data_IF_236375693169
#
_entry.id   IF_236375693169
#
_cell.length_a   1.000
_cell.length_b   1.000
_cell.length_c   1.000
_cell.angle_alpha   90.00
_cell.angle_beta   90.00
_cell.angle_gamma   90.00
#
_symmetry.space_group_name_H-M   'P 1'
#
loop_
_entity.id
_entity.type
_entity.pdbx_description
1 polymer ?
#
# COMPACT_ATOMS: atom_id res chain seq x y z
N UNK A 1 24.77 -16.75 -6.31
CA UNK A 1 23.64 -17.53 -7.35
C UNK A 1 23.48 -15.97 -7.64
N UNK A 2 22.64 -16.51 -9.28
CA UNK A 2 22.23 -15.26 -9.71
C UNK A 2 20.69 -14.91 -9.88
N UNK A 3 20.81 -13.44 -9.26
CA UNK A 3 19.10 -12.96 -9.47
C UNK A 3 18.05 -13.66 -10.51
N UNK A 4 16.96 -14.21 -10.62
CA UNK A 4 16.13 -14.60 -11.51
C UNK A 4 15.13 -14.34 -11.61
N UNK A 5 14.61 -13.97 -12.48
CA UNK A 5 13.04 -13.97 -13.02
C UNK A 5 11.99 -14.35 -12.83
N UNK A 6 10.86 -14.69 -12.27
CA UNK A 6 10.48 -15.60 -11.90
C UNK A 6 8.98 -15.29 -12.59
N UNK A 7 8.71 -14.20 -12.70
CA UNK A 7 7.64 -14.27 -13.35
C UNK A 7 7.60 -12.37 -14.14
N UNK A 8 7.11 -12.17 -15.34
CA UNK A 8 7.15 -10.68 -15.90
C UNK A 8 5.49 -11.09 -16.62
N UNK A 9 4.92 -9.68 -16.11
CA UNK A 9 3.57 -9.22 -17.65
C UNK A 9 4.22 -7.85 -18.09
N UNK A 10 3.50 -7.36 -19.10
CA UNK A 10 4.10 -6.41 -19.90
C UNK A 10 1.88 -5.66 -19.91
N UNK A 11 2.50 -4.76 -20.07
CA UNK A 11 0.36 -3.87 -19.62
C UNK A 11 0.93 -2.61 -20.22
N UNK A 12 -0.52 -2.00 -20.42
CA UNK A 12 -0.39 -0.75 -20.41
C UNK A 12 0.20 0.21 -20.20
N UNK A 13 0.33 0.28 -18.37
CA UNK A 13 1.29 0.85 -17.79
C UNK A 13 3.18 0.78 -17.54
N UNK A 14 2.90 -0.39 -18.28
CA UNK A 14 4.79 -1.30 -18.45
C UNK A 14 4.43 -2.34 -18.09
N UNK A 15 6.07 -2.56 -18.12
CA UNK A 15 6.45 -4.07 -17.38
C UNK A 15 6.18 -3.89 -15.40
N UNK A 16 5.94 -5.68 -15.19
CA UNK A 16 5.88 -5.44 -14.10
C UNK A 16 6.57 -6.95 -13.79
N UNK A 17 7.49 -7.30 -12.88
CA UNK A 17 8.38 -8.37 -12.57
C UNK A 17 9.01 -8.46 -11.83
N UNK A 18 8.29 -10.14 -10.99
CA UNK A 18 9.04 -10.44 -9.89
C UNK A 18 10.08 -11.06 -10.47
N UNK A 19 10.94 -11.00 -9.22
CA UNK A 19 12.48 -11.16 -8.88
C UNK A 19 12.53 -12.48 -7.96
N UNK A 20 13.63 -13.43 -7.94
CA UNK A 20 14.20 -14.07 -7.00
C UNK A 20 15.68 -13.92 -6.74
N UNK A 21 16.08 -13.26 -5.81
CA UNK A 21 17.60 -13.28 -5.25
C UNK A 21 17.73 -14.05 -4.16
N UNK A 22 19.12 -14.68 -4.08
CA UNK A 22 19.69 -14.84 -3.10
C UNK A 22 19.40 -14.08 -2.12
N UNK A 23 19.64 -14.54 -0.67
CA UNK A 23 19.84 -13.82 0.93
C UNK A 23 20.82 -14.71 1.91
N UNK A 24 22.26 -13.34 2.28
CA UNK A 24 23.06 -14.36 2.88
C UNK A 24 22.47 -14.85 4.52
N UNK A 25 20.96 -14.68 4.41
CA UNK A 25 19.75 -14.97 5.86
C UNK A 25 19.55 -16.45 5.45
N UNK A 26 20.37 -16.73 3.84
CA UNK A 26 19.51 -18.45 3.97
C UNK A 26 18.41 -18.42 2.52
N UNK A 27 16.97 -17.66 3.46
CA UNK A 27 15.96 -17.21 2.55
C UNK A 27 16.02 -16.75 1.11
N UNK A 28 15.46 -17.48 0.44
CA UNK A 28 15.74 -16.64 -1.15
C UNK A 28 14.58 -15.03 -0.88
N UNK A 29 14.76 -14.08 -1.71
CA UNK A 29 14.28 -12.70 -1.35
C UNK A 29 13.20 -12.45 -2.61
N UNK A 30 12.03 -12.46 -2.92
CA UNK A 30 11.03 -11.91 -3.86
C UNK A 30 11.66 -10.39 -3.81
N UNK A 31 11.87 -9.62 -4.81
CA UNK A 31 11.71 -8.46 -5.40
C UNK A 31 10.45 -8.17 -6.30
N UNK A 32 9.90 -6.77 -6.45
CA UNK A 32 9.01 -6.54 -7.26
C UNK A 32 9.42 -5.52 -7.90
N UNK A 33 9.35 -5.24 -9.35
CA UNK A 33 10.09 -4.15 -9.86
C UNK A 33 8.54 -3.90 -11.22
N UNK A 34 8.45 -2.42 -11.25
CA UNK A 34 7.37 -2.01 -11.98
C UNK A 34 8.45 -0.76 -13.00
N UNK A 35 8.25 -1.06 -14.29
CA UNK A 35 9.02 -0.14 -15.22
C UNK A 35 10.73 -0.34 -14.81
N UNK A 36 10.65 -1.53 -14.74
CA UNK A 36 12.75 -1.59 -14.05
C UNK A 36 12.97 -0.81 -12.71
N UNK A 37 12.07 -0.12 -11.98
CA UNK A 37 12.02 0.99 -10.87
C UNK A 37 11.66 -0.55 -9.55
N UNK A 38 12.65 0.09 -8.75
CA UNK A 38 12.77 -1.05 -7.57
C UNK A 38 11.66 -0.50 -6.84
N UNK A 39 10.17 -1.38 -5.92
CA UNK A 39 9.03 -1.21 -5.78
C UNK A 39 9.31 -1.71 -4.08
N UNK A 40 9.59 -3.02 -3.96
CA UNK A 40 9.64 -3.85 -2.61
C UNK A 40 10.12 -5.10 -2.95
N UNK A 41 10.40 -5.53 -1.73
CA UNK A 41 10.61 -7.07 -1.68
C UNK A 41 10.32 -7.81 -0.34
N UNK A 42 10.97 -9.28 -0.50
CA UNK A 42 10.28 -9.32 1.42
C UNK A 42 11.26 -9.37 2.58
N UNK A 43 12.99 -8.86 2.25
CA UNK A 43 13.39 -9.14 3.03
C UNK A 43 13.05 -7.63 4.06
N UNK A 44 12.67 -6.48 3.29
CA UNK A 44 12.29 -5.11 4.18
C UNK A 44 10.91 -4.92 4.42
N UNK A 45 10.20 -5.20 5.10
CA UNK A 45 8.34 -4.89 5.30
C UNK A 45 8.29 -3.79 5.83
N UNK A 46 9.10 -3.51 6.62
CA UNK A 46 8.70 -2.63 8.00
C UNK A 46 7.62 -1.37 7.44
N UNK A 47 8.03 -0.72 6.17
CA UNK A 47 6.98 0.48 5.98
C UNK A 47 5.83 -0.32 5.65
N UNK A 48 5.32 -1.34 5.51
CA UNK A 48 3.94 -1.63 4.84
C UNK A 48 3.44 -2.08 6.01
N UNK A 49 4.04 -2.61 6.96
CA UNK A 49 3.59 -3.33 8.83
C UNK A 49 3.54 -2.02 8.80
N UNK A 50 4.35 -1.57 9.70
CA UNK A 50 4.31 0.23 9.84
C UNK A 50 2.78 1.03 9.76
N UNK A 51 2.92 1.35 8.64
CA UNK A 51 1.91 1.76 7.90
C UNK A 51 -0.16 1.76 8.40
N UNK A 52 -0.35 -0.07 8.19
CA UNK A 52 -0.95 -1.18 9.15
C UNK A 52 -0.99 -0.61 10.49
N UNK A 53 -0.08 -0.72 10.94
CA UNK A 53 0.27 -1.01 12.82
C UNK A 53 -0.21 0.22 13.38
N UNK A 54 0.63 1.71 12.65
CA UNK A 54 -0.01 2.88 13.15
C UNK A 54 -1.62 3.25 13.00
N UNK A 55 -2.03 3.25 12.10
CA UNK A 55 -3.36 3.44 10.98
C UNK A 55 -4.60 2.29 12.26
N UNK A 56 -4.15 1.14 12.71
CA UNK A 56 -4.83 0.42 13.57
C UNK A 56 -4.81 1.08 14.82
N UNK A 57 -4.00 1.74 15.36
CA UNK A 57 -3.35 2.36 16.72
C UNK A 57 -4.48 3.52 16.52
N UNK A 58 -4.49 3.81 16.18
CA UNK A 58 -5.17 5.53 15.91
C UNK A 58 -6.73 5.15 16.15
N UNK A 59 -7.95 3.95 16.00
CA UNK A 59 -8.98 3.61 15.72
C UNK A 59 -9.30 2.55 16.97
N UNK A 60 -10.22 3.13 17.79
CA UNK A 60 -10.41 1.92 18.77
C UNK A 60 -11.36 0.71 18.28
N UNK A 61 -12.43 1.12 16.69
CA UNK A 61 -12.87 -0.48 16.39
C UNK A 61 -12.85 -0.32 15.17
N UNK A 62 -11.63 -0.33 14.43
CA UNK A 62 -11.25 -0.44 13.00
C UNK A 62 -11.85 -1.85 12.07
N UNK A 63 -13.30 -1.61 11.98
CA UNK A 63 -13.71 -3.08 11.99
C UNK A 63 -13.68 -3.10 10.11
N UNK A 64 -13.22 -1.86 9.08
CA UNK A 64 -13.36 -1.49 7.66
C UNK A 64 -12.51 -1.31 7.80
N UNK A 65 -11.74 -1.81 6.73
CA UNK A 65 -10.13 -1.15 6.49
C UNK A 65 -10.70 -1.34 4.94
N UNK A 66 -9.70 0.31 3.86
CA UNK A 66 -9.42 0.21 3.02
C UNK A 66 -8.11 0.18 2.14
N UNK A 67 -7.59 -0.89 1.28
CA UNK A 67 -6.41 -0.73 1.06
C UNK A 67 -5.99 -0.01 -0.34
N UNK A 68 -5.38 0.76 -0.69
CA UNK A 68 -4.91 0.69 -2.03
C UNK A 68 -3.40 0.38 -2.28
N UNK A 69 -3.50 -0.20 -3.06
CA UNK A 69 -2.40 -1.20 -3.32
C UNK A 69 -2.04 -2.70 -2.76
N UNK A 70 -1.77 -3.13 -3.31
CA UNK A 70 -1.71 -5.09 -2.69
C UNK A 70 -0.08 -5.60 -2.69
N UNK A 71 0.73 -4.61 -3.53
CA UNK A 71 2.77 -5.48 -3.30
C UNK A 71 2.07 -6.26 -2.82
N UNK A 72 3.45 -7.18 -2.24
CA UNK A 72 3.08 -8.29 -2.03
C UNK A 72 2.19 -8.91 -0.93
N UNK A 73 1.43 -7.79 -0.19
CA UNK A 73 0.34 -8.41 0.74
C UNK A 73 0.68 -7.77 2.20
N UNK A 74 2.00 -7.45 2.25
CA UNK A 74 2.06 -7.38 3.81
C UNK A 74 1.18 -6.33 4.40
N UNK A 75 0.85 -4.78 4.08
CA UNK A 75 -0.25 -4.44 4.52
C UNK A 75 -1.67 -4.70 4.66
N UNK A 76 -1.82 -5.83 3.87
CA UNK A 76 -3.23 -6.73 3.98
C UNK A 76 -2.88 -7.63 5.71
N UNK A 77 -2.23 -8.30 5.02
CA UNK A 77 -1.66 -9.30 6.23
C UNK A 77 -1.77 -8.72 7.63
N UNK A 78 -0.68 -7.83 7.70
CA UNK A 78 -1.02 -6.64 8.92
C UNK A 78 -2.54 -6.51 9.46
N UNK A 79 -2.98 -6.14 8.72
CA UNK A 79 -4.66 -5.61 8.88
C UNK A 79 -5.41 -7.05 9.10
N UNK A 80 -5.03 -7.76 8.58
CA UNK A 80 -5.81 -9.14 8.96
C UNK A 80 -5.60 -9.62 9.95
N UNK A 81 -4.40 -9.49 11.10
CA UNK A 81 -3.95 -10.14 11.91
C UNK A 81 -4.73 -9.46 13.19
N UNK A 82 -5.10 -8.03 12.48
CA UNK A 82 -6.05 -7.99 14.16
C UNK A 82 -7.16 -8.17 14.10
N UNK A 83 -7.79 -8.60 14.75
CA UNK A 83 -9.08 -9.41 14.88
C UNK A 83 -10.46 -8.15 15.43
N UNK A 84 -10.38 -7.08 15.64
CA UNK A 84 -11.17 -6.30 15.36
C UNK A 84 -11.31 -6.04 13.96
N UNK A 85 -10.29 -6.32 12.82
CA UNK A 85 -10.94 -6.47 11.80
C UNK A 85 -12.06 -6.95 10.77
N UNK A 86 -12.97 -6.87 10.82
CA UNK A 86 -14.18 -7.66 10.29
C UNK A 86 -14.28 -7.79 8.72
N UNK A 87 -13.41 -6.42 7.55
CA UNK A 87 -13.71 -6.35 6.27
C UNK A 87 -12.22 -5.40 6.02
N UNK A 88 -11.81 -6.41 4.99
CA UNK A 88 -10.13 -5.83 4.10
C UNK A 88 -10.60 -5.49 3.00
N UNK A 89 -10.74 -4.18 2.44
CA UNK A 89 -10.96 -4.55 0.82
C UNK A 89 -9.43 -3.63 -0.04
N UNK A 90 -9.06 -4.45 -0.58
CA UNK A 90 -7.74 -4.02 -1.02
C UNK A 90 -8.34 -3.71 -2.76
N UNK A 91 -7.50 -2.95 -3.22
CA UNK A 91 -7.61 -1.81 -4.58
C UNK A 91 -6.12 -2.11 -5.17
N UNK A 92 -6.28 -3.38 -6.55
CA UNK A 92 -4.73 -3.40 -6.83
C UNK A 92 -5.06 -3.10 -8.51
N UNK A 93 -4.39 -2.08 -9.22
CA UNK A 93 -4.10 -1.76 -10.44
C UNK A 93 -3.85 -3.10 -11.16
N UNK A 94 -2.71 -3.66 -11.03
CA UNK A 94 -2.01 -4.52 -11.62
C UNK A 94 -2.70 -6.15 -11.67
N UNK A 95 -3.46 -6.12 -12.73
CA UNK A 95 -3.81 -7.89 -12.29
C UNK A 95 -2.97 -9.27 -12.58
N UNK A 96 -1.60 -8.60 -12.71
CA UNK A 96 -0.99 -9.63 -13.17
C UNK A 96 0.03 -9.66 -11.32
N UNK A 97 -0.24 -9.00 -10.78
CA UNK A 97 0.14 -9.01 -8.96
C UNK A 97 -1.09 -9.55 -8.98
N UNK A 98 -2.16 -9.22 -8.80
CA UNK A 98 -3.42 -9.99 -7.82
C UNK A 98 -3.26 -11.69 -8.33
N UNK A 99 -2.76 -11.92 -9.96
CA UNK A 99 -2.92 -13.37 -10.32
C UNK A 99 -1.72 -13.99 -9.65
N UNK A 100 -0.75 -13.65 -9.47
CA UNK A 100 0.74 -13.92 -9.04
C UNK A 100 0.52 -14.39 -7.50
N UNK A 101 -0.18 -13.56 -6.63
CA UNK A 101 -0.67 -13.46 -5.23
C UNK A 101 -1.50 -14.76 -4.68
N UNK A 102 -2.62 -15.05 -6.07
CA UNK A 102 -3.34 -16.26 -6.15
C UNK A 102 -2.95 -17.45 -6.41
N UNK A 103 -2.12 -17.55 -7.59
CA UNK A 103 -1.56 -18.61 -7.87
C UNK A 103 -0.40 -18.98 -6.81
N UNK A 104 0.23 -18.59 -6.03
CA UNK A 104 1.39 -18.70 -5.32
C UNK A 104 2.29 -18.66 -6.23
N UNK A 105 2.74 -17.90 -7.38
CA UNK A 105 3.93 -17.39 -7.68
C UNK A 105 4.65 -16.16 -6.29
N UNK A 106 3.89 -15.54 -5.76
CA UNK A 106 4.29 -15.08 -4.23
C UNK A 106 3.68 -16.01 -3.28
N UNK A 107 4.18 -17.12 -2.47
CA UNK A 107 4.54 -17.89 -1.98
C UNK A 107 3.28 -17.93 -0.88
N UNK A 108 3.39 -16.88 0.05
CA UNK A 108 2.01 -16.74 0.94
C UNK A 108 1.56 -15.83 0.36
N UNK A 109 0.95 -15.29 -0.77
CA UNK A 109 -0.24 -14.97 -1.55
C UNK A 109 -1.27 -15.32 -0.85
N UNK A 110 -1.66 -17.19 -1.64
CA UNK A 110 -2.85 -17.88 -1.56
C UNK A 110 -3.22 -17.89 0.01
N UNK A 111 -2.54 -18.04 1.17
CA UNK A 111 -2.51 -17.99 2.75
C UNK A 111 -3.43 -16.75 2.53
N UNK A 112 -2.71 -15.68 1.77
CA UNK A 112 -3.18 -14.14 2.85
C UNK A 112 -4.82 -13.96 2.17
N UNK A 113 -4.93 -14.35 0.99
CA UNK A 113 -5.77 -13.78 -0.02
C UNK A 113 -7.14 -14.71 0.50
N UNK A 114 -7.03 -15.82 1.10
CA UNK A 114 -7.79 -16.79 1.49
C UNK A 114 -8.64 -16.77 2.56
N UNK A 115 -8.33 -15.32 3.58
CA UNK A 115 -9.08 -14.77 4.46
C UNK A 115 -10.42 -14.19 3.94
N UNK A 116 -11.29 -14.63 4.85
CA UNK A 116 -13.11 -14.42 4.02
C UNK A 116 -13.08 -13.39 4.40
N UNK A 117 -12.62 -11.92 5.02
CA UNK A 117 -12.97 -10.51 5.65
C UNK A 117 -11.45 -10.06 4.14
N UNK A 118 -10.79 -10.68 3.41
CA UNK A 118 -10.02 -10.04 2.41
C UNK A 118 -10.97 -9.97 1.37
N UNK A 119 -11.51 -8.69 0.51
CA UNK A 119 -11.55 -8.83 -0.78
C UNK A 119 -10.74 -8.25 -2.23
N UNK A 120 -10.36 -8.08 -3.01
CA UNK A 120 -9.26 -8.30 -3.63
C UNK A 120 -9.96 -7.40 -5.12
N UNK A 121 -9.88 -6.15 -5.49
CA UNK A 121 -10.39 -5.37 -6.38
C UNK A 121 -9.39 -4.89 -7.38
N UNK A 122 -9.56 -5.50 -8.54
CA UNK A 122 -8.74 -5.37 -9.82
C UNK A 122 -9.42 -3.85 -10.35
N UNK A 123 -8.73 -2.56 -10.17
CA UNK A 123 -9.04 -1.58 -10.55
C UNK A 123 -8.25 -0.42 -10.50
N UNK A 124 -8.28 0.56 -10.72
CA UNK A 124 -7.47 2.05 -10.05
C UNK A 124 -8.27 2.46 -8.63
N UNK A 125 -7.19 2.91 -7.94
CA UNK A 125 -7.99 3.43 -6.34
C UNK A 125 -8.55 4.54 -6.84
N UNK A 126 -8.43 5.70 -7.55
CA UNK A 126 -9.59 7.01 -8.08
C UNK A 126 -10.86 6.64 -8.20
N UNK A 127 -10.57 5.54 -9.47
CA UNK A 127 -12.34 5.09 -9.31
C UNK A 127 -12.70 4.12 -8.44
N UNK A 128 -12.12 3.51 -7.72
CA UNK A 128 -12.54 2.84 -6.65
C UNK A 128 -13.60 3.40 -5.55
N UNK A 129 -12.59 4.40 -5.58
CA UNK A 129 -13.14 5.46 -4.67
C UNK A 129 -13.71 6.39 -4.84
N UNK A 130 -14.07 6.72 -5.83
CA UNK A 130 -15.61 7.60 -6.55
C UNK A 130 -16.65 6.65 -6.36
N UNK A 131 -16.19 5.18 -6.49
CA UNK A 131 -17.75 4.12 -6.76
C UNK A 131 -18.25 3.73 -5.71
N UNK A 132 -17.13 3.58 -4.37
CA UNK A 132 -17.59 3.45 -3.47
C UNK A 132 -18.40 3.82 -2.40
N UNK A 133 -19.71 3.06 -2.03
CA UNK A 133 -21.40 3.18 -1.30
C UNK A 133 -20.70 3.00 0.00
N UNK A 134 -20.03 2.25 0.65
CA UNK A 134 -19.40 2.01 2.10
C UNK A 134 -18.70 3.01 2.28
N UNK A 135 -19.07 2.83 4.08
CA UNK A 135 -17.52 3.81 4.66
C UNK A 135 -16.66 2.77 5.39
N UNK A 136 -15.53 3.52 5.29
CA UNK A 136 -14.26 2.55 6.13
C UNK A 136 -13.37 3.13 7.33
N UNK A 137 -13.15 2.40 8.41
CA UNK A 137 -12.65 3.58 9.63
C UNK A 137 -11.45 3.57 9.70
N UNK A 138 -10.41 3.12 8.32
CA UNK A 138 -9.13 2.80 7.84
C UNK A 138 -9.21 3.00 6.27
N UNK A 139 -8.83 4.40 5.83
CA UNK A 139 -8.13 4.06 4.39
C UNK A 139 -6.28 4.17 4.22
N UNK A 140 -5.99 2.97 3.95
CA UNK A 140 -4.30 3.12 3.78
C UNK A 140 -3.90 2.82 2.31
N UNK A 141 -2.76 4.31 2.11
CA UNK A 141 -3.07 4.52 0.74
C UNK A 141 -1.22 3.84 0.54
N UNK A 142 -0.91 3.20 -0.76
CA UNK A 142 0.49 2.59 -0.63
C UNK A 142 0.64 2.17 -2.05
N UNK A 143 0.46 3.28 -2.90
CA UNK A 143 0.01 3.31 -4.43
C UNK A 143 0.99 3.02 -5.55
N UNK A 144 2.43 4.18 -4.84
CA UNK A 144 3.14 4.66 -5.45
C UNK A 144 4.46 5.21 -4.44
N UNK A 145 5.73 5.43 -5.00
CA UNK A 145 7.02 6.10 -4.57
C UNK A 145 6.99 7.40 -3.66
N UNK A 146 5.38 7.73 -3.68
CA UNK A 146 4.96 8.95 -3.08
C UNK A 146 5.39 10.06 -4.12
N UNK A 147 4.71 11.49 -3.73
CA UNK A 147 4.51 12.65 -4.89
C UNK A 147 5.82 12.88 -5.37
N UNK A 148 6.76 13.02 -4.62
CA UNK A 148 7.76 13.49 -5.31
C UNK A 148 8.76 12.50 -5.73
N UNK A 149 8.23 11.46 -6.30
CA UNK A 149 9.04 10.04 -7.36
C UNK A 149 7.59 8.81 -7.69
N UNK A 150 7.12 9.59 -8.85
CA UNK A 150 6.06 8.53 -9.08
C UNK A 150 6.26 7.69 -10.22
N UNK A 151 6.36 6.01 -10.30
CA UNK A 151 6.34 4.79 -11.03
C UNK A 151 5.44 5.19 -12.36
N UNK A 152 3.69 5.90 -12.18
CA UNK A 152 3.08 6.47 -13.05
C UNK A 152 2.71 8.01 -13.07
N UNK A 153 2.56 8.59 -13.96
CA UNK A 153 2.40 10.49 -13.50
C UNK A 153 0.90 10.42 -13.51
N UNK A 154 0.11 9.38 -13.97
CA UNK A 154 -1.48 9.02 -13.54
C UNK A 154 -1.50 9.56 -12.41
N UNK A 155 -0.79 8.74 -11.44
CA UNK A 155 -0.64 8.46 -10.26
C UNK A 155 -1.01 9.99 -9.20
N UNK A 156 -0.30 10.98 -9.87
CA UNK A 156 -0.41 12.18 -9.19
C UNK A 156 -1.57 12.76 -8.79
N UNK A 157 -2.90 12.25 -9.07
CA UNK A 157 -3.84 12.56 -9.09
C UNK A 157 -4.64 12.32 -7.86
N UNK A 158 -3.76 11.06 -7.08
CA UNK A 158 -4.35 10.64 -5.61
C UNK A 158 -3.54 11.34 -4.41
N UNK A 159 -2.81 12.39 -4.60
CA UNK A 159 -2.36 13.21 -4.18
C UNK A 159 -2.67 14.50 -3.89
N UNK A 160 -3.82 14.77 -4.86
CA UNK A 160 -4.71 15.79 -5.19
C UNK A 160 -5.49 16.23 -4.04
N UNK A 161 -6.12 17.71 -3.86
CA UNK A 161 -7.00 17.78 -2.98
C UNK A 161 -8.66 17.06 -3.39
N UNK A 162 -9.22 16.98 -4.47
CA UNK A 162 -10.22 16.42 -4.99
C UNK A 162 -10.11 14.93 -4.43
N UNK A 163 -9.18 14.23 -4.44
CA UNK A 163 -9.14 12.78 -3.94
C UNK A 163 -9.02 12.53 -2.96
N UNK A 164 -8.29 13.63 -1.60
CA UNK A 164 -8.38 13.94 -0.47
C UNK A 164 -9.70 13.66 0.28
N UNK A 165 -10.43 14.78 -0.28
CA UNK A 165 -11.77 15.00 -0.16
C UNK A 165 -12.70 14.02 -0.25
N UNK A 166 -12.42 12.95 -1.21
CA UNK A 166 -13.31 11.76 -1.56
C UNK A 166 -12.92 10.33 -0.14
N UNK A 167 -11.62 10.77 -0.25
CA UNK A 167 -11.13 9.51 0.75
C UNK A 167 -11.48 10.20 1.92
N UNK A 168 -11.61 11.53 2.45
CA UNK A 168 -12.05 12.04 3.54
C UNK A 168 -14.03 11.64 3.83
N UNK A 169 -14.41 11.63 2.84
CA UNK A 169 -15.88 11.69 2.71
C UNK A 169 -16.66 10.04 2.96
N UNK A 170 -15.51 9.35 2.45
CA UNK A 170 -15.56 7.36 1.97
C UNK A 170 -14.89 6.83 3.98
N UNK A 171 -14.50 7.71 5.53
CA UNK A 171 -14.17 7.40 5.96
C UNK A 171 -15.23 7.57 7.15
N UNK A 172 -15.02 6.92 7.81
CA UNK A 172 -16.17 7.07 9.35
C UNK A 172 -16.18 8.17 10.18
N UNK A 173 -17.06 8.62 10.72
CA UNK A 173 -16.96 9.09 11.75
C UNK A 173 -15.80 9.26 12.61
N UNK A 174 -14.69 9.71 13.08
CA UNK A 174 -13.57 9.33 13.40
C UNK A 174 -12.72 8.75 12.87
N UNK A 175 -12.92 8.28 11.58
CA UNK A 175 -11.95 7.11 10.62
C UNK A 175 -10.33 8.11 10.20
N UNK A 176 -9.77 7.28 9.67
CA UNK A 176 -8.31 7.64 9.47
C UNK A 176 -7.68 7.14 8.37
N UNK A 177 -6.72 8.37 7.86
CA UNK A 177 -6.56 8.32 6.20
C UNK A 177 -5.15 8.43 6.82
N UNK A 178 -4.23 7.31 6.03
CA UNK A 178 -2.73 7.25 6.32
C UNK A 178 -2.61 7.20 4.71
N UNK A 179 -1.44 7.88 4.21
CA UNK A 179 -0.73 7.65 3.13
C UNK A 179 0.87 7.92 3.31
N UNK A 180 1.27 6.07 2.89
CA UNK A 180 2.84 6.01 2.19
C UNK A 180 3.48 6.99 1.92
N UNK A 181 4.83 7.48 1.96
CA UNK A 181 5.84 8.13 0.74
C UNK A 181 7.26 8.16 1.18
N UNK A 182 8.19 7.57 -0.09
CA UNK A 182 9.43 7.45 0.16
C UNK A 182 10.23 8.53 0.05
N UNK A 183 9.59 9.61 -0.01
CA UNK A 183 10.37 10.96 0.68
C UNK A 183 9.22 11.92 1.43
N UNK A 184 9.73 13.10 2.09
CA UNK A 184 9.30 13.36 2.45
C UNK A 184 8.41 14.67 1.58
N UNK A 185 6.99 14.94 1.68
CA UNK A 185 5.90 15.33 0.72
C UNK A 185 5.01 16.91 1.47
N UNK A 186 5.98 17.66 1.51
CA UNK A 186 5.26 18.93 2.28
C UNK A 186 4.01 19.61 1.91
N UNK A 187 3.84 19.53 0.29
CA UNK A 187 2.56 19.96 -0.06
C UNK A 187 1.72 19.17 -0.15
N UNK A 188 1.27 17.68 0.00
CA UNK A 188 0.95 16.73 0.43
C UNK A 188 0.11 16.87 1.75
N UNK A 189 1.17 17.35 3.21
CA UNK A 189 1.04 17.37 3.96
C UNK A 189 -0.09 18.60 4.39
N UNK A 190 0.26 19.70 3.86
CA UNK A 190 -0.33 20.89 3.27
C UNK A 190 -1.99 20.72 3.02
N UNK A 191 -1.92 20.03 1.47
CA UNK A 191 -3.37 19.49 1.18
C UNK A 191 -4.15 18.90 2.05
N UNK A 192 -3.67 18.22 2.73
CA UNK A 192 -4.36 16.80 3.87
C UNK A 192 -4.22 18.29 5.25
N UNK A 193 -3.83 18.66 5.36
CA UNK A 193 -4.11 19.65 6.67
C UNK A 193 -5.72 20.61 6.33
N UNK A 194 -5.13 21.09 4.79
CA UNK A 194 -6.69 22.21 4.11
C UNK A 194 -7.75 21.14 4.12
N UNK A 195 -7.67 19.66 4.11
CA UNK A 195 -8.91 18.73 3.49
C UNK A 195 -9.20 18.28 4.99
N UNK A 196 -8.51 17.81 5.64
CA UNK A 196 -8.80 17.22 7.18
C UNK A 196 -9.25 18.48 8.45
N UNK A 197 -8.46 19.62 8.23
CA UNK A 197 -8.32 20.54 9.39
C UNK A 197 -7.28 20.52 9.81
N UNK A 198 -6.38 19.23 10.04
CA UNK A 198 -4.95 18.55 10.67
C UNK A 198 -4.44 17.14 10.18
N UNK A 199 -3.24 17.58 10.11
CA UNK A 199 -2.87 16.07 9.65
C UNK A 199 -0.71 16.31 10.09
N UNK A 200 -1.04 15.24 10.47
CA UNK A 200 0.42 14.65 10.92
C UNK A 200 1.57 14.10 9.85
N UNK A 201 3.10 14.28 9.94
CA UNK A 201 3.56 13.23 9.27
C UNK A 201 4.93 12.35 10.40
N UNK A 202 4.77 11.60 9.80
CA UNK A 202 5.64 10.82 10.81
C UNK A 202 7.35 10.36 9.93
N UNK A 203 8.55 10.46 9.99
CA UNK A 203 9.38 9.89 9.57
C UNK A 203 9.88 8.53 10.45
N UNK A 204 10.17 7.59 9.38
CA UNK A 204 10.65 6.56 9.74
C UNK A 204 12.13 5.78 9.20
N UNK A 205 13.27 5.46 9.94
CA UNK A 205 14.17 4.94 9.57
C UNK A 205 13.85 3.65 9.13
N UNK A 206 14.60 2.88 7.87
CA UNK A 206 14.75 1.79 7.43
C UNK A 206 16.30 1.53 7.04
N UNK A 207 16.63 -0.05 7.12
CA UNK A 207 17.57 -0.72 6.41
C UNK A 207 17.51 -0.84 4.98
N UNK A 208 17.16 0.02 3.83
CA UNK A 208 16.88 -1.21 2.77
C UNK A 208 18.57 -1.34 2.14
N UNK A 209 18.27 -2.70 1.75
CA UNK A 209 19.47 -3.44 1.39
C UNK A 209 21.10 -2.58 1.66
N UNK A 210 20.88 -2.38 3.08
CA UNK A 210 22.40 -2.27 3.88
C UNK A 210 22.25 -0.82 4.04
N UNK A 211 21.68 -0.15 3.17
CA UNK A 211 21.29 1.69 3.18
C UNK A 211 20.93 2.09 3.92
N UNK A 212 20.61 2.85 4.89
CA UNK A 212 20.10 3.88 5.82
C UNK A 212 19.18 5.32 4.91
N UNK A 213 17.65 4.20 5.24
CA UNK A 213 16.57 5.17 3.97
C UNK A 213 15.47 5.31 4.62
N UNK A 214 14.51 6.51 4.69
CA UNK A 214 13.87 7.18 5.33
C UNK A 214 12.51 7.11 4.35
N UNK A 215 11.23 6.53 5.33
CA UNK A 215 9.80 7.05 4.30
C UNK A 215 9.28 7.62 5.55
N UNK A 216 8.01 7.97 5.07
CA UNK A 216 7.04 9.35 5.64
C UNK A 216 5.51 8.67 5.85
N UNK A 217 4.80 8.24 6.70
CA UNK A 217 3.38 8.37 7.05
C UNK A 217 3.05 9.56 6.72
N UNK A 218 2.06 10.15 6.22
CA UNK A 218 1.03 11.12 6.58
C UNK A 218 -0.12 10.98 6.72
N UNK A 219 -1.17 11.42 8.19
CA UNK A 219 -2.05 10.91 8.94
C UNK A 219 -2.76 11.84 9.22
N UNK A 220 -4.02 11.72 8.53
CA UNK A 220 -5.23 12.82 8.89
C UNK A 220 -6.51 11.74 9.61
N UNK A 221 -7.83 12.72 10.20
CA UNK A 221 -8.58 11.96 10.84
C UNK A 221 -9.69 12.95 10.46
N UNK A 222 -10.73 11.98 10.06
CA UNK A 222 -11.92 12.61 9.30
C UNK A 222 -12.72 13.14 11.01
#
# INVERSE_FOLDING_TARGET
>A
MDVVEIARAETERGDVVLRRRPSAAGADVLELRVNGVFVMDTLETTSEIELAAQALALVDEPRSVLIGGLGLGFTLQRVLADPRVERAVVVEIEESLVRWMREGTVPHGPGILADQRATVVNADIAMAIDEARSTYDLVLLDVDNGPGYLVHQANEAVYERQFLQQCRDLLSPGGVLVIWSGNAAPDLLAEMRGVFGGAEEQAHHVLLQDRPEEYFLYLARR
#
